data_IF_683032462185
#
_entry.id   IF_683032462185
#
_cell.length_a   1.000
_cell.length_b   1.000
_cell.length_c   1.000
_cell.angle_alpha   90.00
_cell.angle_beta   90.00
_cell.angle_gamma   90.00
#
_symmetry.space_group_name_H-M   'P 1'
#
loop_
_entity.id
_entity.type
_entity.pdbx_description
1 polymer ?
#
# COMPACT_ATOMS: atom_id res chain seq x y z
N UNK A 1 7.08 -11.61 34.71
CA UNK A 1 6.29 -10.47 33.95
C UNK A 1 7.40 -10.41 32.50
N UNK A 2 6.79 -10.89 31.34
CA UNK A 2 7.57 -10.26 30.20
C UNK A 2 7.20 -8.70 29.47
N UNK A 3 7.96 -8.01 29.56
CA UNK A 3 8.30 -6.50 28.77
C UNK A 3 8.25 -6.75 26.97
N UNK A 4 6.63 -6.80 26.39
CA UNK A 4 6.55 -6.66 25.12
C UNK A 4 7.20 -5.10 24.48
N UNK A 5 7.83 -5.53 23.66
CA UNK A 5 8.46 -3.92 23.71
C UNK A 5 8.52 -3.26 22.13
N UNK A 6 7.30 -3.93 21.17
CA UNK A 6 7.15 -3.34 20.32
C UNK A 6 5.33 -3.48 19.62
N UNK A 7 5.21 -2.32 19.01
CA UNK A 7 3.74 -2.21 18.76
C UNK A 7 3.12 -3.63 17.79
N UNK A 8 4.29 -3.82 17.35
CA UNK A 8 3.32 -5.46 16.76
C UNK A 8 3.54 -6.33 17.74
N UNK A 9 4.27 -6.98 18.67
CA UNK A 9 3.63 -7.43 20.06
C UNK A 9 2.71 -7.29 20.70
N UNK A 10 2.78 -5.85 20.94
CA UNK A 10 1.50 -5.60 21.48
C UNK A 10 0.48 -5.87 21.06
N UNK A 11 0.26 -5.69 19.21
CA UNK A 11 -0.80 -5.88 18.74
C UNK A 11 -1.16 -7.88 18.49
N UNK A 12 0.45 -8.15 18.54
CA UNK A 12 0.37 -9.54 18.47
C UNK A 12 -0.10 -10.24 19.88
N UNK A 13 -0.16 -9.21 21.07
CA UNK A 13 -0.78 -9.33 22.43
C UNK A 13 -2.10 -9.15 22.68
N UNK A 14 -2.40 -8.09 22.08
CA UNK A 14 -4.63 -7.79 21.44
C UNK A 14 -4.92 -8.25 20.89
N UNK A 15 -4.37 -9.26 19.70
CA UNK A 15 -4.79 -10.15 18.76
C UNK A 15 -5.10 -12.01 19.69
N UNK A 16 -3.69 -11.71 20.67
CA UNK A 16 -3.90 -12.93 21.33
C UNK A 16 -4.77 -13.29 22.48
N UNK A 17 -5.09 -11.91 23.04
CA UNK A 17 -5.81 -12.01 24.56
C UNK A 17 -7.43 -11.38 23.69
N UNK A 18 -7.58 -11.28 23.31
CA UNK A 18 -9.00 -11.41 22.19
C UNK A 18 -10.10 -9.88 22.80
N UNK A 19 -9.66 -9.49 23.85
CA UNK A 19 -10.31 -8.44 24.46
C UNK A 19 -11.09 -7.16 23.62
N UNK A 20 -10.46 -7.13 22.47
CA UNK A 20 -11.52 -6.29 21.67
C UNK A 20 -12.56 -6.86 20.87
N UNK A 21 -12.25 -7.97 20.58
CA UNK A 21 -13.25 -8.63 20.45
C UNK A 21 -14.53 -8.93 20.90
N UNK A 22 -14.16 -9.66 22.08
CA UNK A 22 -14.95 -9.59 23.01
C UNK A 22 -15.49 -8.32 23.34
N UNK A 23 -15.07 -7.21 23.36
CA UNK A 23 -15.60 -5.71 23.63
C UNK A 23 -16.65 -5.63 22.12
N UNK A 24 -15.94 -6.02 20.99
CA UNK A 24 -16.81 -5.91 19.73
C UNK A 24 -18.05 -6.38 19.58
N UNK A 25 -18.27 -7.79 20.06
CA UNK A 25 -19.16 -8.49 20.14
C UNK A 25 -20.47 -8.38 21.51
N UNK A 26 -19.62 -7.73 22.50
CA UNK A 26 -20.68 -7.24 23.89
C UNK A 26 -20.91 -5.77 23.58
N UNK A 27 -20.54 -5.05 22.50
CA UNK A 27 -21.27 -3.95 22.01
C UNK A 27 -22.68 -3.53 22.39
N UNK A 28 -23.27 -4.81 21.86
CA UNK A 28 -24.78 -5.12 21.78
C UNK A 28 -25.75 -4.58 23.41
N UNK A 29 -24.72 -4.87 24.54
CA UNK A 29 -25.29 -4.79 25.72
C UNK A 29 -24.46 -3.83 26.46
N UNK A 30 -24.00 -3.36 26.16
CA UNK A 30 -23.12 -1.71 27.07
C UNK A 30 -23.39 -0.38 26.63
N UNK A 31 -24.76 0.45 26.83
CA UNK A 31 -25.70 1.00 26.25
C UNK A 31 -24.66 2.25 26.49
N UNK A 32 -22.99 2.56 27.70
CA UNK A 32 -22.40 3.51 27.88
C UNK A 32 -21.19 3.69 27.52
N UNK A 33 -20.30 2.82 26.84
CA UNK A 33 -18.76 2.81 26.37
C UNK A 33 -18.74 3.70 25.35
N UNK A 34 -17.98 4.52 25.07
CA UNK A 34 -17.39 5.75 24.17
C UNK A 34 -16.11 5.08 23.42
N UNK A 35 -16.47 4.35 22.41
CA UNK A 35 -15.35 3.63 21.61
C UNK A 35 -14.56 4.92 20.99
N UNK A 36 -13.32 4.80 20.87
CA UNK A 36 -12.39 6.08 20.30
C UNK A 36 -12.57 5.75 18.69
N UNK A 37 -12.52 6.63 18.30
CA UNK A 37 -13.32 7.18 16.48
C UNK A 37 -12.29 6.21 15.53
N UNK A 38 -10.99 5.75 15.48
CA UNK A 38 -10.14 4.71 15.40
C UNK A 38 -10.75 3.60 15.11
N UNK A 39 -11.34 2.86 16.74
CA UNK A 39 -11.82 1.66 16.30
C UNK A 39 -13.21 1.43 15.99
N UNK A 40 -13.77 2.35 15.93
CA UNK A 40 -15.02 2.58 15.86
C UNK A 40 -15.31 2.70 13.85
N UNK A 41 -14.21 3.53 13.22
CA UNK A 41 -13.85 3.34 12.07
C UNK A 41 -13.27 2.25 11.77
N UNK A 42 -12.74 0.90 12.25
CA UNK A 42 -12.33 -0.25 11.78
C UNK A 42 -13.66 -1.07 11.85
N UNK A 43 -14.41 -0.82 13.15
CA UNK A 43 -15.25 -2.13 13.31
C UNK A 43 -16.49 -1.69 12.19
N UNK A 44 -16.34 -0.62 11.22
CA UNK A 44 -17.42 -0.56 10.49
C UNK A 44 -16.47 -0.40 9.00
N UNK A 45 -14.94 -0.35 9.13
CA UNK A 45 -14.30 -1.36 7.89
C UNK A 45 -14.55 -2.72 8.02
N UNK A 46 -14.58 -3.04 9.23
CA UNK A 46 -14.22 -4.83 9.11
C UNK A 46 -15.74 -4.87 8.54
N UNK A 47 -17.30 -4.68 9.40
CA UNK A 47 -18.25 -5.01 8.76
C UNK A 47 -18.56 -4.72 7.39
N UNK A 48 -17.90 -3.68 6.60
CA UNK A 48 -18.61 -3.13 5.29
C UNK A 48 -17.15 -4.03 4.38
N UNK A 49 -16.38 -5.20 4.96
CA UNK A 49 -16.14 -6.34 4.16
C UNK A 49 -16.70 -7.65 4.49
N UNK A 50 -17.79 -7.68 5.14
CA UNK A 50 -18.60 -8.55 5.75
C UNK A 50 -18.01 -9.19 6.95
N UNK A 51 -16.45 -9.11 7.78
CA UNK A 51 -15.96 -9.77 8.58
C UNK A 51 -17.00 -10.10 9.57
N UNK A 52 -18.09 -9.02 9.73
CA UNK A 52 -19.17 -9.57 11.30
C UNK A 52 -19.38 -10.57 11.05
N UNK A 53 -19.94 -11.16 10.20
CA UNK A 53 -20.14 -12.66 10.17
C UNK A 53 -19.52 -13.58 10.95
N UNK A 54 -18.08 -13.61 10.70
CA UNK A 54 -17.17 -14.55 11.88
C UNK A 54 -17.16 -14.57 13.07
N UNK A 55 -17.47 -12.72 13.37
CA UNK A 55 -18.07 -13.06 15.11
C UNK A 55 -19.44 -13.68 15.93
N UNK A 56 -19.33 -15.15 16.04
CA UNK A 56 -20.83 -15.33 16.60
C UNK A 56 -20.68 -14.70 18.39
N UNK A 57 -21.92 -13.69 18.12
CA UNK A 57 -22.20 -13.36 19.07
C UNK A 57 -23.56 -14.61 19.41
N UNK A 58 -22.94 -15.45 20.29
CA UNK A 58 -24.05 -16.03 20.97
C UNK A 58 -23.43 -16.18 22.68
N UNK A 59 -23.79 -15.65 23.58
CA UNK A 59 -24.11 -15.74 25.13
C UNK A 59 -24.05 -16.88 25.69
N UNK A 60 -22.85 -17.75 25.51
CA UNK A 60 -22.36 -18.83 26.62
C UNK A 60 -21.07 -19.03 27.07
N UNK A 61 -21.06 -19.95 28.24
CA UNK A 61 -20.22 -20.13 30.04
C UNK A 61 -18.68 -19.85 29.26
N UNK A 62 -18.29 -18.88 30.29
CA UNK A 62 -17.30 -18.26 30.06
C UNK A 62 -16.07 -18.89 29.72
N UNK A 63 -16.15 -20.73 29.67
CA UNK A 63 -14.54 -21.47 29.53
C UNK A 63 -15.06 -22.30 28.23
N UNK A 64 -16.34 -22.11 27.76
CA UNK A 64 -16.39 -22.57 25.63
C UNK A 64 -15.79 -21.25 25.27
N UNK A 65 -16.12 -20.29 25.85
CA UNK A 65 -15.96 -18.70 24.96
C UNK A 65 -14.12 -18.65 24.79
N UNK A 66 -13.51 -19.18 25.76
CA UNK A 66 -12.29 -19.21 25.61
C UNK A 66 -11.31 -20.26 24.24
N UNK A 67 -11.58 -21.35 24.34
CA UNK A 67 -11.16 -22.02 23.60
C UNK A 67 -12.07 -21.73 22.26
N UNK A 68 -13.12 -21.58 21.82
CA UNK A 68 -13.55 -21.31 20.22
C UNK A 68 -12.58 -20.32 19.76
N UNK A 69 -12.66 -18.56 21.35
CA UNK A 69 -11.66 -17.87 20.84
C UNK A 69 -10.26 -18.18 20.48
N UNK A 70 -9.40 -18.81 20.95
CA UNK A 70 -8.35 -19.29 20.40
C UNK A 70 -8.43 -19.82 18.80
N UNK A 71 -9.41 -20.83 18.88
CA UNK A 71 -9.57 -21.23 17.73
C UNK A 71 -9.93 -20.41 16.20
N UNK A 72 -10.29 -19.43 17.21
CA UNK A 72 -10.95 -18.29 16.03
C UNK A 72 -9.54 -17.35 15.64
N UNK A 73 -8.77 -16.78 16.65
CA UNK A 73 -7.67 -16.54 16.62
C UNK A 73 -6.65 -17.07 15.55
N UNK A 74 -6.23 -18.57 15.59
CA UNK A 74 -5.70 -19.34 14.71
C UNK A 74 -6.09 -19.43 13.50
N UNK A 75 -7.64 -19.45 13.29
CA UNK A 75 -8.01 -19.52 11.88
C UNK A 75 -8.38 -18.22 10.82
N UNK A 76 -8.11 -16.78 11.98
CA UNK A 76 -8.45 -15.55 10.93
C UNK A 76 -7.75 -14.28 11.27
N UNK A 77 -6.72 -15.04 12.47
CA UNK A 77 -5.93 -13.82 13.14
C UNK A 77 -5.39 -13.52 12.12
N UNK A 78 -4.54 -13.96 11.05
CA UNK A 78 -3.86 -13.58 9.88
C UNK A 78 -4.86 -12.93 8.97
N UNK A 79 -5.89 -12.92 8.39
CA UNK A 79 -6.47 -12.22 7.48
C UNK A 79 -7.05 -10.95 8.52
N UNK A 80 -7.46 -11.00 9.83
CA UNK A 80 -7.55 -9.70 10.30
C UNK A 80 -6.77 -8.82 10.51
N UNK A 81 -5.35 -9.61 11.06
CA UNK A 81 -4.04 -8.41 10.99
C UNK A 81 -3.47 -7.94 9.74
N UNK A 82 -4.25 -8.32 8.43
CA UNK A 82 -3.63 -8.14 7.06
C UNK A 82 -4.51 -6.93 6.65
N UNK A 83 -5.99 -7.13 7.13
CA UNK A 83 -7.09 -6.12 6.33
C UNK A 83 -6.85 -5.12 7.95
N UNK A 84 -6.50 -5.27 8.90
CA UNK A 84 -6.10 -3.93 9.67
C UNK A 84 -4.57 -3.40 9.98
N UNK A 85 -4.37 -4.36 8.63
CA UNK A 85 -2.84 -3.32 7.80
C UNK A 85 -3.01 -2.58 6.84
N UNK A 86 -4.26 -3.03 6.41
CA UNK A 86 -4.60 -2.27 4.71
C UNK A 86 -5.61 -1.30 5.32
N UNK A 87 -6.06 -1.07 6.41
CA UNK A 87 -6.96 -0.01 7.00
C UNK A 87 -6.03 1.06 7.73
N UNK A 88 -4.74 0.70 8.46
CA UNK A 88 -3.86 1.61 8.40
C UNK A 88 -3.25 2.27 7.59
N UNK A 89 -2.59 1.39 6.45
CA UNK A 89 -2.00 2.31 5.12
C UNK A 89 -2.94 3.25 4.38
N UNK A 90 -4.42 2.91 5.05
CA UNK A 90 -5.11 4.14 4.16
C UNK A 90 -6.19 4.93 5.12
N UNK A 91 -5.36 5.00 6.58
CA UNK A 91 -6.39 5.85 7.09
C UNK A 91 -4.89 6.97 7.56
N UNK A 92 -6.13 8.29 7.74
CA UNK A 92 -5.59 9.35 7.40
C UNK A 92 -4.24 9.51 9.11
N UNK A 93 -3.04 9.43 8.48
CA UNK A 93 -1.76 9.78 9.62
C UNK A 93 -2.66 10.80 10.78
N UNK A 94 -3.54 11.66 10.49
CA UNK A 94 -3.98 12.66 11.83
C UNK A 94 -5.24 11.66 12.78
N UNK A 95 -5.57 10.41 11.91
CA UNK A 95 -6.47 9.59 12.94
C UNK A 95 -5.69 8.38 13.66
N UNK A 96 -4.61 8.80 13.29
CA UNK A 96 -3.68 7.61 13.83
C UNK A 96 -2.76 8.46 14.63
N UNK A 97 -2.27 9.75 15.16
CA UNK A 97 -1.87 10.88 15.45
C UNK A 97 -2.62 10.85 17.18
N UNK A 98 -3.90 11.11 17.16
CA UNK A 98 -5.06 11.29 17.81
C UNK A 98 -5.30 10.48 18.18
N UNK A 99 -5.13 9.30 17.65
CA UNK A 99 -5.21 7.78 19.33
C UNK A 99 -4.37 7.45 19.78
N UNK A 100 -2.76 8.03 19.52
CA UNK A 100 -2.20 7.66 20.19
C UNK A 100 -1.60 8.95 21.10
N UNK A 101 -2.46 10.34 21.15
CA UNK A 101 -2.26 11.38 22.40
C UNK A 101 -3.56 10.69 23.00
N UNK A 102 -4.67 10.42 22.66
CA UNK A 102 -5.71 9.83 23.29
C UNK A 102 -5.30 8.79 24.44
N UNK A 103 -4.86 8.27 23.93
CA UNK A 103 -4.31 6.50 24.46
C UNK A 103 -2.63 7.26 25.97
N UNK A 104 -2.18 8.23 25.28
CA UNK A 104 -0.61 8.88 26.16
C UNK A 104 -1.49 9.77 27.43
N UNK A 105 -3.10 10.61 27.25
CA UNK A 105 -3.81 11.41 27.77
C UNK A 105 -4.62 10.11 28.86
N UNK A 106 -5.22 9.21 28.59
CA UNK A 106 -5.81 8.64 29.44
C UNK A 106 -4.66 7.60 30.21
N UNK A 107 -3.52 7.22 29.57
CA UNK A 107 -2.32 6.73 30.64
C UNK A 107 -1.53 7.51 31.70
N UNK A 108 -1.84 9.02 31.50
CA UNK A 108 -1.17 10.12 32.54
C UNK A 108 -2.28 10.14 33.06
N UNK A 109 -3.43 9.80 32.83
CA UNK A 109 -4.75 10.36 34.47
C UNK A 109 -5.26 9.15 35.04
N UNK A 110 -4.96 7.92 34.66
CA UNK A 110 -4.79 6.89 35.40
C UNK A 110 -3.81 6.07 35.99
N UNK A 111 -2.59 7.09 36.19
CA UNK A 111 -1.36 7.08 37.07
C UNK A 111 -1.22 8.12 37.96
N UNK A 112 -1.69 8.28 39.11
CA UNK A 112 -1.25 8.18 40.70
C UNK A 112 -0.41 7.14 40.66
N UNK A 113 0.60 7.03 41.16
CA UNK A 113 1.55 6.13 42.11
C UNK A 113 1.47 5.01 40.31
N UNK A 114 2.83 5.04 39.75
CA UNK A 114 4.42 3.80 39.43
C UNK A 114 4.79 4.16 38.28
N UNK A 115 6.72 4.02 38.77
CA UNK A 115 7.27 4.63 38.18
C UNK A 115 8.29 3.67 37.14
N UNK A 116 7.19 2.43 36.68
CA UNK A 116 7.74 1.87 35.53
C UNK A 116 7.56 1.91 34.43
N UNK A 117 6.35 2.70 34.00
CA UNK A 117 5.81 2.85 32.38
C UNK A 117 6.46 3.87 31.92
N UNK A 118 7.19 5.32 32.55
CA UNK A 118 7.99 5.87 31.94
C UNK A 118 8.87 5.42 31.04
N UNK A 119 9.91 4.88 31.14
CA UNK A 119 10.70 4.01 30.21
C UNK A 119 9.96 3.52 29.31
N UNK A 120 8.46 3.19 29.40
CA UNK A 120 7.88 2.28 27.98
C UNK A 120 7.39 3.17 27.12
N UNK A 121 6.58 4.50 27.44
CA UNK A 121 6.61 4.93 26.55
C UNK A 121 7.62 6.03 26.00
N UNK A 122 8.83 6.37 27.18
CA UNK A 122 9.92 6.79 26.27
C UNK A 122 10.52 5.62 25.13
N UNK A 123 10.70 4.52 25.50
CA UNK A 123 10.92 3.22 24.64
C UNK A 123 10.25 2.89 23.56
N UNK A 124 8.68 3.90 23.02
CA UNK A 124 7.89 3.34 22.23
C UNK A 124 8.21 4.98 21.32
N UNK A 125 8.64 5.85 22.27
CA UNK A 125 9.12 7.33 20.69
C UNK A 125 10.28 6.81 20.61
N UNK A 126 11.05 5.92 21.39
CA UNK A 126 12.13 5.62 20.90
C UNK A 126 12.38 4.93 19.67
N UNK A 127 11.59 3.92 20.00
CA UNK A 127 11.52 3.24 18.99
C UNK A 127 10.89 3.50 17.74
N UNK A 128 9.62 4.46 17.53
CA UNK A 128 9.06 5.16 16.57
C UNK A 128 9.86 6.13 15.85
N UNK A 129 11.32 6.61 16.72
CA UNK A 129 12.45 7.44 16.46
C UNK A 129 13.31 6.96 15.40
N UNK A 130 13.19 5.37 15.91
CA UNK A 130 14.23 4.10 15.21
C UNK A 130 13.56 3.59 13.96
N UNK A 131 11.82 3.72 13.89
CA UNK A 131 11.20 3.57 12.76
C UNK A 131 11.30 4.53 12.12
N UNK A 132 11.47 5.79 12.05
CA UNK A 132 11.70 7.18 11.91
C UNK A 132 13.59 7.27 11.83
N UNK A 133 14.04 6.26 11.78
CA UNK A 133 15.86 6.21 11.45
C UNK A 133 15.24 6.66 9.77
N UNK A 134 16.24 7.76 9.26
CA UNK A 134 16.28 7.84 8.02
C UNK A 134 16.39 6.48 7.44
N UNK A 135 15.22 6.27 6.12
CA UNK A 135 15.06 4.95 5.71
C UNK A 135 16.71 4.19 5.46
N UNK A 136 17.60 3.34 5.83
CA UNK A 136 18.71 3.50 5.79
C UNK A 136 18.96 3.06 4.23
N UNK A 137 20.03 4.16 3.90
CA UNK A 137 19.48 4.64 2.13
C UNK A 137 19.84 3.56 1.20
N UNK A 138 18.96 2.82 0.82
CA UNK A 138 18.11 1.99 0.05
C UNK A 138 19.19 1.02 -0.68
N UNK A 139 19.65 0.13 -0.14
CA UNK A 139 20.99 -0.44 -0.69
C UNK A 139 21.55 0.04 -1.78
N UNK A 140 22.39 0.52 -2.38
CA UNK A 140 22.37 1.51 -3.65
C UNK A 140 22.09 0.46 -4.94
N UNK A 141 20.66 0.52 -5.22
CA UNK A 141 20.41 0.40 -6.37
C UNK A 141 21.36 -0.73 -7.43
N UNK A 142 21.66 -1.90 -7.35
CA UNK A 142 22.46 -2.24 -8.30
C UNK A 142 22.78 -1.66 -9.29
N UNK A 143 23.96 -0.91 -9.56
CA UNK A 143 24.24 0.05 -10.50
C UNK A 143 23.73 -0.65 -11.98
N UNK A 144 22.47 -0.99 -12.65
CA UNK A 144 22.13 -1.37 -13.68
C UNK A 144 23.48 -0.92 -14.83
N UNK A 145 24.36 -2.11 -15.14
CA UNK A 145 25.03 -1.77 -15.87
C UNK A 145 24.08 -0.85 -17.31
N UNK A 146 25.09 0.37 -17.74
CA UNK A 146 24.29 0.97 -18.56
C UNK A 146 24.38 0.36 -19.86
N UNK A 147 23.17 -0.29 -20.43
CA UNK A 147 23.21 -1.07 -21.50
C UNK A 147 23.91 -0.54 -22.85
N UNK A 148 24.62 0.97 -22.89
CA UNK A 148 25.38 1.51 -23.82
C UNK A 148 27.15 1.36 -23.74
N UNK A 149 27.22 0.82 -23.08
CA UNK A 149 28.58 0.36 -22.45
C UNK A 149 28.72 -1.05 -23.69
N UNK A 150 29.42 -0.92 -24.83
CA UNK A 150 29.30 -1.93 -25.81
C UNK A 150 30.15 -2.78 -25.24
N UNK A 151 29.16 -4.26 -24.61
CA UNK A 151 29.65 -5.21 -25.06
C UNK A 151 29.63 -6.37 -25.92
N UNK A 152 30.53 -5.92 -26.72
CA UNK A 152 31.07 -6.11 -27.85
C UNK A 152 30.44 -8.04 -28.07
N UNK A 153 30.70 -8.85 -27.09
CA UNK A 153 30.83 -9.99 -26.50
C UNK A 153 29.26 -11.11 -26.56
N UNK A 154 28.10 -10.38 -26.84
CA UNK A 154 26.57 -10.66 -26.46
C UNK A 154 26.48 -11.39 -28.33
N UNK A 155 26.17 -12.04 -28.62
CA UNK A 155 25.38 -12.57 -29.78
C UNK A 155 24.46 -11.92 -30.45
N UNK A 156 24.46 -11.88 -31.77
CA UNK A 156 23.78 -10.78 -32.36
C UNK A 156 22.16 -11.05 -31.76
N UNK A 157 21.64 -12.26 -31.82
CA UNK A 157 20.38 -12.06 -31.13
C UNK A 157 19.68 -12.25 -29.80
N UNK A 158 21.04 -12.28 -28.75
CA UNK A 158 21.06 -12.07 -27.51
C UNK A 158 20.86 -10.28 -27.50
N UNK A 159 20.96 -9.77 -28.62
CA UNK A 159 21.48 -8.57 -28.42
C UNK A 159 20.15 -7.80 -28.84
N UNK A 160 19.54 -8.38 -30.06
CA UNK A 160 18.48 -8.04 -30.51
C UNK A 160 17.27 -7.67 -29.45
N UNK A 161 17.39 -9.50 -28.99
CA UNK A 161 16.36 -9.27 -28.08
C UNK A 161 16.19 -8.41 -26.58
N UNK A 162 17.82 -8.21 -26.09
CA UNK A 162 17.81 -6.76 -24.81
C UNK A 162 17.32 -5.55 -25.60
N UNK A 163 17.74 -5.63 -26.65
CA UNK A 163 17.53 -4.28 -27.52
C UNK A 163 15.65 -4.16 -27.66
N UNK A 164 14.98 -5.37 -27.86
CA UNK A 164 13.68 -5.25 -27.99
C UNK A 164 12.92 -4.67 -26.31
N UNK A 165 13.67 -5.34 -25.26
CA UNK A 165 13.21 -5.14 -24.00
C UNK A 165 13.73 -4.04 -23.47
N UNK A 166 14.66 -3.46 -23.97
CA UNK A 166 14.94 -1.98 -23.65
C UNK A 166 13.82 -1.31 -23.81
N UNK A 167 13.79 -1.11 -25.37
CA UNK A 167 13.05 -0.04 -25.93
C UNK A 167 11.07 -0.08 -25.45
N UNK A 168 10.72 -1.63 -25.29
CA UNK A 168 9.77 -1.93 -24.83
C UNK A 168 9.53 -0.89 -23.07
N UNK A 169 10.32 -1.29 -22.19
CA UNK A 169 10.91 -0.82 -21.01
C UNK A 169 10.63 0.76 -21.01
N UNK A 170 11.32 1.59 -22.02
CA UNK A 170 11.03 2.65 -22.40
C UNK A 170 9.66 3.80 -22.72
N UNK A 171 9.47 2.40 -23.48
CA UNK A 171 7.77 3.09 -23.91
C UNK A 171 7.14 2.79 -23.19
N UNK A 172 7.21 1.68 -22.03
CA UNK A 172 6.33 1.62 -20.89
C UNK A 172 6.64 2.98 -20.16
N UNK A 173 7.60 3.89 -19.64
CA UNK A 173 7.93 4.56 -18.46
C UNK A 173 7.71 6.02 -19.32
N UNK A 174 7.56 6.15 -21.18
CA UNK A 174 6.90 7.60 -21.56
C UNK A 174 5.13 7.33 -21.02
N UNK A 175 4.60 5.77 -21.45
CA UNK A 175 3.24 6.05 -20.97
C UNK A 175 3.27 6.08 -19.90
N UNK A 176 3.95 5.79 -18.43
CA UNK A 176 3.94 6.07 -17.89
C UNK A 176 3.66 7.65 -17.16
N UNK A 177 4.89 8.29 -17.72
CA UNK A 177 4.87 10.11 -17.80
C UNK A 177 3.72 10.31 -17.97
N UNK A 178 3.20 10.21 -19.57
CA UNK A 178 2.23 10.80 -20.00
C UNK A 178 0.55 10.85 -19.13
N UNK A 179 0.54 9.24 -18.67
CA UNK A 179 -0.44 9.09 -17.51
C UNK A 179 -0.28 9.74 -16.47
N UNK A 180 0.79 10.28 -15.95
CA UNK A 180 1.11 11.30 -14.64
C UNK A 180 0.57 12.74 -14.94
N UNK A 181 1.09 12.90 -16.51
CA UNK A 181 0.97 14.75 -16.75
C UNK A 181 -0.95 14.95 -17.20
N UNK A 182 -1.55 13.33 -17.81
CA UNK A 182 -3.09 13.55 -17.85
C UNK A 182 -4.07 13.52 -16.52
N UNK A 183 -3.22 12.61 -15.05
CA UNK A 183 -3.53 12.61 -13.92
C UNK A 183 -3.78 13.83 -13.38
N UNK A 184 -2.42 14.66 -13.36
CA UNK A 184 -2.28 15.84 -12.89
C UNK A 184 -3.14 16.87 -13.27
N UNK A 185 -3.84 16.84 -14.73
CA UNK A 185 -3.69 18.06 -15.45
C UNK A 185 -5.28 18.59 -15.05
N UNK A 186 -6.01 17.23 -14.57
CA UNK A 186 -7.25 17.58 -14.12
C UNK A 186 -7.55 17.86 -12.28
N UNK A 187 -6.53 17.16 -11.73
CA UNK A 187 -6.50 17.59 -10.23
C UNK A 187 -5.94 18.99 -10.22
N UNK A 188 -4.48 19.10 -10.46
CA UNK A 188 -4.56 20.67 -10.26
C UNK A 188 -5.41 21.80 -10.40
N UNK A 189 -6.17 21.74 -11.57
CA UNK A 189 -7.43 23.21 -11.45
C UNK A 189 -8.08 22.70 -10.60
N UNK A 190 -8.40 21.63 -10.50
CA UNK A 190 -9.35 21.50 -9.51
C UNK A 190 -9.01 22.12 -7.68
N UNK A 191 -7.54 21.80 -7.65
CA UNK A 191 -7.06 22.08 -6.55
C UNK A 191 -7.11 23.48 -6.15
N UNK A 192 -6.27 24.31 -7.20
CA UNK A 192 -6.49 25.32 -7.28
C UNK A 192 -7.33 26.29 -6.96
N UNK A 193 -8.57 25.99 -8.29
CA UNK A 193 -9.91 26.42 -7.78
C UNK A 193 -10.28 26.21 -6.65
N UNK A 194 -10.60 24.88 -6.00
CA UNK A 194 -11.50 24.77 -4.49
C UNK A 194 -10.64 25.98 -3.52
N UNK A 195 -9.26 25.97 -3.50
CA UNK A 195 -8.65 27.24 -2.80
C UNK A 195 -8.89 28.37 -2.98
N UNK A 196 -9.41 28.66 -4.73
CA UNK A 196 -9.12 29.84 -4.17
C UNK A 196 -10.79 30.35 -3.99
N UNK A 197 -11.73 29.21 -4.42
CA UNK A 197 -12.84 29.82 -3.82
C UNK A 197 -13.13 30.42 -2.46
N UNK A 198 -12.47 29.11 -1.14
CA UNK A 198 -12.42 30.23 -0.12
C UNK A 198 -12.01 31.59 -0.12
N UNK A 199 -10.95 31.75 -1.20
CA UNK A 199 -10.35 33.64 -0.89
C UNK A 199 -11.19 33.97 -1.54
N UNK A 200 -12.37 33.73 -2.56
CA UNK A 200 -13.17 34.83 -2.95
C UNK A 200 -14.88 35.01 -2.09
N UNK A 201 -14.70 33.67 -1.65
CA UNK A 201 -16.15 34.07 -0.12
C UNK A 201 -15.39 34.68 0.88
N UNK A 202 -14.17 35.29 1.12
CA UNK A 202 -14.36 36.63 2.12
C UNK A 202 -14.41 37.73 1.57
N UNK A 203 -14.00 38.06 0.14
CA UNK A 203 -14.21 39.42 -0.79
C UNK A 203 -16.11 39.30 -0.17
N UNK A 204 -16.44 38.94 -0.30
CA UNK A 204 -18.04 38.95 -0.90
C UNK A 204 -18.51 38.27 -2.35
N UNK A 205 -17.42 38.06 -3.38
CA UNK A 205 -17.45 37.47 -4.73
C UNK A 205 -18.73 36.62 -4.70
N UNK A 206 -19.76 36.52 -4.21
CA UNK A 206 -20.60 35.25 -4.35
C UNK A 206 -20.95 34.58 -5.78
N UNK A 207 -20.46 35.41 -6.46
CA UNK A 207 -20.69 34.74 -7.95
C UNK A 207 -20.21 34.06 -8.59
N UNK A 208 -18.68 34.51 -8.23
CA UNK A 208 -17.59 33.84 -8.76
C UNK A 208 -17.06 32.50 -8.01
N UNK A 209 -17.71 32.80 -6.71
CA UNK A 209 -17.39 31.88 -5.59
C UNK A 209 -17.94 30.50 -6.46
N UNK A 210 -19.40 30.55 -6.77
CA UNK A 210 -20.36 29.40 -6.95
C UNK A 210 -19.63 28.73 -8.47
N UNK A 211 -18.99 29.30 -9.24
CA UNK A 211 -18.88 28.91 -10.35
C UNK A 211 -17.70 28.50 -10.69
N UNK A 212 -16.69 29.00 -9.71
CA UNK A 212 -15.10 28.00 -9.46
C UNK A 212 -15.97 27.00 -8.80
N UNK A 213 -16.82 27.04 -7.77
CA UNK A 213 -17.01 25.88 -6.69
C UNK A 213 -17.79 24.49 -8.30
N UNK A 214 -18.44 25.27 -9.06
CA UNK A 214 -19.16 24.12 -10.21
C UNK A 214 -17.69 23.87 -10.99
N UNK A 215 -16.87 24.22 -11.42
CA UNK A 215 -15.80 24.00 -12.24
C UNK A 215 -14.99 22.62 -11.40
N UNK A 216 -14.38 23.42 -10.65
CA UNK A 216 -13.91 22.30 -9.89
C UNK A 216 -14.88 21.00 -9.30
N UNK A 217 -15.99 20.91 -9.03
CA UNK A 217 -17.27 19.96 -8.85
C UNK A 217 -17.04 19.07 -10.46
N UNK A 218 -17.01 19.37 -11.67
CA UNK A 218 -16.93 18.68 -12.79
C UNK A 218 -15.64 18.59 -13.17
N UNK A 219 -14.22 18.99 -12.46
CA UNK A 219 -13.19 18.74 -12.88
C UNK A 219 -12.60 17.31 -12.00
N UNK A 220 -13.52 17.09 -11.11
CA UNK A 220 -13.62 16.19 -9.99
C UNK A 220 -14.24 14.77 -10.92
N UNK A 221 -15.80 15.17 -11.02
CA UNK A 221 -16.09 14.11 -11.23
C UNK A 221 -16.08 13.29 -13.10
N UNK A 222 -15.11 14.56 -13.62
CA UNK A 222 -14.16 13.69 -14.71
C UNK A 222 -13.22 12.74 -14.41
N UNK A 223 -12.87 13.47 -13.72
CA UNK A 223 -11.58 12.67 -12.85
C UNK A 223 -12.08 10.87 -11.96
N UNK A 224 -13.17 11.32 -11.22
CA UNK A 224 -13.66 9.92 -11.09
C UNK A 224 -14.18 9.19 -12.11
N UNK A 225 -14.34 9.63 -13.36
CA UNK A 225 -14.96 8.73 -14.37
C UNK A 225 -13.72 7.84 -15.09
N UNK A 226 -12.27 9.05 -15.06
CA UNK A 226 -11.42 7.55 -15.97
C UNK A 226 -10.40 8.04 -14.87
N UNK A 227 -10.03 6.79 -14.11
CA UNK A 227 -8.90 6.62 -13.67
C UNK A 227 -8.09 6.35 -14.19
N UNK A 228 -7.31 7.28 -15.04
CA UNK A 228 -5.73 7.35 -15.37
C UNK A 228 -4.76 6.87 -14.47
N UNK A 229 -5.20 7.35 -13.36
CA UNK A 229 -3.90 6.74 -11.99
C UNK A 229 -3.73 5.13 -11.78
N UNK A 230 -4.45 4.45 -12.84
CA UNK A 230 -4.35 2.88 -12.20
C UNK A 230 -3.52 2.83 -13.39
N UNK A 231 -3.51 2.56 -14.37
CA UNK A 231 -2.61 2.55 -15.84
C UNK A 231 -1.29 3.31 -15.58
N UNK A 232 -1.03 3.87 -14.53
CA UNK A 232 0.30 5.10 -14.62
C UNK A 232 1.30 3.95 -13.59
N UNK A 233 0.40 3.28 -12.45
CA UNK A 233 0.92 2.34 -11.39
C UNK A 233 1.63 0.81 -12.46
N UNK A 234 0.61 1.08 -13.17
CA UNK A 234 0.76 -0.40 -14.26
C UNK A 234 1.76 -0.51 -15.23
N UNK A 235 2.23 0.47 -16.03
CA UNK A 235 3.47 0.60 -16.49
C UNK A 235 4.67 1.49 -15.98
N UNK A 236 4.78 2.11 -14.80
CA UNK A 236 5.57 2.47 -14.22
C UNK A 236 6.16 0.24 -13.71
N UNK A 237 5.07 -0.10 -13.24
CA UNK A 237 5.87 -1.57 -12.39
C UNK A 237 6.04 -2.40 -13.75
N UNK A 238 5.34 -2.64 -15.20
CA UNK A 238 5.98 -2.80 -16.08
C UNK A 238 7.55 -2.40 -16.73
N UNK A 239 7.72 -1.17 -16.70
CA UNK A 239 8.87 -0.66 -16.64
C UNK A 239 10.32 -1.24 -15.67
N UNK A 240 9.83 -1.60 -14.21
CA UNK A 240 10.78 -2.05 -13.62
C UNK A 240 10.79 -3.39 -13.30
N UNK A 241 9.57 -3.98 -13.61
CA UNK A 241 10.17 -5.30 -13.90
C UNK A 241 10.82 -5.88 -15.37
N UNK A 242 10.75 -5.57 -16.31
CA UNK A 242 11.33 -5.46 -17.50
C UNK A 242 12.61 -5.06 -17.37
N UNK A 243 13.23 -4.03 -16.41
CA UNK A 243 14.17 -3.73 -16.19
C UNK A 243 15.28 -4.97 -14.79
N UNK A 244 14.01 -5.37 -14.22
CA UNK A 244 14.57 -6.71 -13.35
C UNK A 244 14.98 -7.71 -14.39
N UNK A 245 14.32 -8.17 -15.28
CA UNK A 245 14.62 -9.25 -16.13
C UNK A 245 15.34 -9.13 -17.37
N UNK A 246 15.86 -7.67 -17.96
CA UNK A 246 17.35 -7.64 -18.30
C UNK A 246 17.87 -7.74 -17.49
N UNK A 247 18.25 -7.62 -16.26
CA UNK A 247 19.44 -7.64 -15.11
C UNK A 247 19.80 -9.33 -14.70
N UNK A 248 18.69 -10.27 -14.87
CA UNK A 248 18.27 -11.68 -15.02
C UNK A 248 19.11 -11.84 -16.01
N UNK A 249 18.53 -11.46 -17.52
CA UNK A 249 19.49 -12.07 -18.47
C UNK A 249 20.79 -11.80 -18.52
N UNK A 250 21.07 -10.73 -17.98
CA UNK A 250 22.89 -9.99 -18.44
C UNK A 250 23.63 -10.94 -17.17
N UNK A 251 22.65 -10.67 -16.14
CA UNK A 251 23.12 -12.29 -15.02
C UNK A 251 24.03 -13.35 -15.47
N UNK A 252 22.95 -13.71 -16.27
CA UNK A 252 22.96 -15.43 -16.46
C UNK A 252 23.61 -15.42 -17.46
N UNK A 253 23.83 -14.68 -18.54
CA UNK A 253 24.79 -14.26 -19.65
C UNK A 253 26.49 -14.68 -19.12
N UNK A 254 26.68 -13.90 -17.81
CA UNK A 254 28.29 -13.27 -17.05
C UNK A 254 28.12 -14.67 -16.58
N UNK A 255 27.30 -15.14 -15.73
CA UNK A 255 27.80 -16.98 -15.23
C UNK A 255 28.15 -17.73 -16.24
N UNK A 256 27.47 -17.57 -17.26
CA UNK A 256 27.37 -18.53 -18.17
C UNK A 256 29.05 -19.50 -18.07
N UNK A 257 28.72 -20.66 -18.23
CA UNK A 257 30.01 -22.38 -18.59
C UNK A 257 30.52 -21.80 -19.77
N UNK A 258 31.61 -21.01 -19.94
CA UNK A 258 33.05 -21.01 -20.87
C UNK A 258 32.93 -22.22 -22.28
N UNK A 259 32.50 -23.40 -21.41
CA UNK A 259 32.58 -24.49 -22.37
C UNK A 259 31.57 -25.03 -22.78
N UNK A 260 30.32 -24.40 -22.72
CA UNK A 260 28.99 -25.18 -23.36
C UNK A 260 28.84 -24.24 -24.68
N UNK A 261 28.52 -24.61 -25.11
CA UNK A 261 27.92 -23.89 -27.09
C UNK A 261 27.54 -22.93 -27.01
N UNK A 262 28.06 -21.83 -27.17
CA UNK A 262 27.55 -20.43 -27.23
C UNK A 262 25.68 -20.38 -27.59
N UNK A 263 25.37 -20.46 -28.46
CA UNK A 263 23.75 -20.63 -29.40
C UNK A 263 23.29 -21.76 -28.07
N UNK A 264 22.95 -22.89 -27.33
CA UNK A 264 22.38 -23.68 -26.52
C UNK A 264 22.14 -22.68 -25.14
N UNK A 265 23.34 -21.84 -24.63
CA UNK A 265 22.89 -21.04 -23.28
C UNK A 265 22.17 -19.82 -23.72
N UNK A 266 22.44 -19.20 -25.31
CA UNK A 266 21.91 -18.26 -25.27
C UNK A 266 20.33 -18.81 -25.60
N UNK A 267 19.80 -19.63 -26.34
CA UNK A 267 18.21 -20.31 -26.56
C UNK A 267 17.29 -20.45 -24.88
N UNK A 268 18.38 -21.25 -24.40
CA UNK A 268 18.18 -21.39 -22.82
C UNK A 268 17.64 -19.83 -22.26
N UNK A 269 18.66 -19.47 -21.96
CA UNK A 269 18.35 -17.86 -21.70
C UNK A 269 16.74 -17.08 -21.65
N UNK A 270 16.93 -16.93 -22.80
CA UNK A 270 15.90 -16.20 -24.08
C UNK A 270 14.58 -17.43 -23.66
N UNK A 271 15.11 -18.27 -23.56
CA UNK A 271 13.95 -19.36 -23.22
C UNK A 271 13.29 -19.12 -22.53
N UNK A 272 13.89 -19.09 -20.83
CA UNK A 272 13.66 -18.91 -19.36
C UNK A 272 13.21 -17.36 -19.23
N UNK A 273 13.13 -16.29 -19.96
CA UNK A 273 13.55 -14.98 -19.79
C UNK A 273 11.43 -14.94 -20.20
N UNK A 274 11.06 -15.64 -21.65
CA UNK A 274 10.22 -15.59 -21.74
C UNK A 274 8.54 -15.83 -21.31
N UNK A 275 8.67 -16.64 -20.18
CA UNK A 275 7.15 -17.18 -19.40
C UNK A 275 7.15 -15.55 -18.39
N UNK A 276 8.21 -14.57 -18.34
CA UNK A 276 8.16 -13.73 -17.16
C UNK A 276 7.78 -12.58 -18.56
N UNK A 277 8.46 -12.67 -19.75
CA UNK A 277 8.10 -11.46 -20.47
C UNK A 277 6.23 -11.60 -20.78
N UNK A 278 5.98 -13.00 -20.80
CA UNK A 278 4.39 -12.86 -20.92
C UNK A 278 3.90 -12.69 -20.22
N UNK A 279 3.98 -12.56 -18.35
CA UNK A 279 3.56 -12.52 -17.24
C UNK A 279 3.30 -10.90 -17.39
N UNK A 280 4.05 -10.10 -17.99
CA UNK A 280 4.27 -8.58 -17.78
C UNK A 280 3.21 -8.47 -18.85
N UNK A 281 3.17 -8.46 -20.19
CA UNK A 281 2.68 -8.17 -20.79
C UNK A 281 0.85 -8.95 -20.60
N UNK A 282 0.80 -9.85 -20.14
CA UNK A 282 -0.51 -10.10 -20.06
C UNK A 282 -0.95 -9.20 -18.45
N UNK A 283 -0.46 -8.86 -17.79
CA UNK A 283 -1.12 -7.87 -16.87
C UNK A 283 -1.39 -6.83 -17.58
N UNK A 284 -0.24 -5.94 -17.90
CA UNK A 284 -0.47 -4.40 -18.67
C UNK A 284 -1.59 -4.74 -19.74
N UNK A 285 -2.17 -5.79 -20.54
CA UNK A 285 -3.03 -6.03 -21.35
C UNK A 285 -4.32 -6.01 -20.80
N UNK A 286 -4.38 -7.15 -19.51
CA UNK A 286 -5.31 -6.93 -18.49
C UNK A 286 -6.01 -5.48 -18.00
N UNK A 287 -5.13 -4.36 -17.89
CA UNK A 287 -5.07 -3.35 -17.20
C UNK A 287 -5.58 -2.57 -18.84
N UNK A 288 -4.81 -2.31 -19.33
CA UNK A 288 -5.41 -1.01 -20.65
C UNK A 288 -6.82 -2.27 -21.00
N UNK A 289 -7.25 -3.46 -21.00
CA UNK A 289 -8.91 -3.82 -21.45
C UNK A 289 -9.92 -3.34 -20.67
N UNK A 290 -9.23 -3.59 -19.46
CA UNK A 290 -10.41 -3.17 -18.08
C UNK A 290 -10.14 -1.17 -18.49
N UNK A 291 -9.48 -0.51 -18.92
CA UNK A 291 -9.60 1.21 -18.70
C UNK A 291 -10.82 1.39 -20.27
N UNK A 292 -10.79 0.03 -21.08
CA UNK A 292 -11.30 0.61 -22.31
C UNK A 292 -12.92 0.02 -22.49
N UNK A 293 -13.33 -1.03 -21.90
CA UNK A 293 -14.55 -1.21 -21.28
C UNK A 293 -15.52 -0.24 -19.96
N UNK A 294 -14.43 0.50 -18.97
CA UNK A 294 -14.93 1.52 -18.31
C UNK A 294 -15.37 2.79 -19.16
N UNK A 295 -14.73 2.60 -20.12
CA UNK A 295 -14.95 4.27 -21.53
C UNK A 295 -16.26 3.86 -21.94
N UNK A 296 -16.62 3.01 -22.05
CA UNK A 296 -17.65 2.43 -23.43
C UNK A 296 -19.05 1.92 -22.64
N UNK A 297 -19.30 2.42 -21.24
CA UNK A 297 -19.76 2.33 -20.49
C UNK A 297 -20.56 3.30 -19.98
#
# INVERSE_FOLDING_TARGET
MMSERTVQEQMEHFCKCGQCFEYIANLQSIEHIELHSLLKSFSEFAKSKGLDCILPVENRDTDHSNQLFHTYIKRFGEQIRDEFNSFLRDADIALTNNYLEFKKKNYSERRGSHDGVSNLALQLVESYREYRRPIPAAPPRPRIPKLGEKNDDYPHELRSYIEELEEWSKENKKEATLDTFAFWSLKLPAIIVAATTGLWAHYELEHISIISGSVASICIAIDGIHPRGLLRNTHLRAHHDIRSLLTIIVNKWRMRNSKAKLENIMREIIRDSEPKREEIAKYIREAETALKHKTET
#
